data_IF_721385843553
#
_entry.id   IF_721385843553
#
_cell.length_a   1.000
_cell.length_b   1.000
_cell.length_c   1.000
_cell.angle_alpha   90.00
_cell.angle_beta   90.00
_cell.angle_gamma   90.00
#
_symmetry.space_group_name_H-M   'P 1'
#
loop_
_entity.id
_entity.type
_entity.pdbx_description
1 polymer ?
#
# COMPACT_ATOMS: atom_id res chain seq x y z
N UNK A 1 74.54 51.90 18.65
CA UNK A 1 73.63 51.39 19.62
C UNK A 1 72.32 50.57 18.63
N UNK A 2 72.87 49.03 18.75
CA UNK A 2 71.64 48.12 18.09
C UNK A 2 70.67 48.02 19.16
N UNK A 3 69.39 47.49 18.56
CA UNK A 3 68.70 46.64 19.38
C UNK A 3 68.44 45.65 18.94
N UNK A 4 68.70 44.36 20.01
CA UNK A 4 68.29 42.86 20.34
C UNK A 4 67.14 42.49 19.20
N UNK A 5 66.98 41.78 18.69
CA UNK A 5 66.39 41.12 17.98
C UNK A 5 66.12 39.60 18.95
N UNK A 6 64.80 39.11 19.45
CA UNK A 6 64.54 37.93 20.08
C UNK A 6 63.75 36.85 18.88
N UNK A 7 64.16 36.14 18.57
CA UNK A 7 63.42 35.43 17.71
C UNK A 7 62.69 34.32 18.59
N UNK A 8 61.15 33.80 18.68
CA UNK A 8 60.75 32.86 19.54
C UNK A 8 61.01 31.94 18.72
N UNK A 9 61.47 30.81 18.59
CA UNK A 9 61.69 29.71 17.62
C UNK A 9 60.77 28.54 18.54
N UNK A 10 59.32 28.60 17.72
CA UNK A 10 57.88 27.41 17.67
C UNK A 10 58.25 26.07 17.35
N UNK A 11 59.43 25.03 17.72
CA UNK A 11 59.07 23.93 17.43
C UNK A 11 58.35 23.47 16.30
N UNK A 12 58.34 22.66 15.27
CA UNK A 12 57.40 22.07 14.61
C UNK A 12 56.83 20.62 15.30
N UNK A 13 57.12 20.50 16.28
CA UNK A 13 56.67 19.57 17.16
C UNK A 13 55.36 19.54 18.38
N UNK A 14 55.10 20.94 18.57
CA UNK A 14 53.90 21.27 19.29
C UNK A 14 52.93 21.89 18.56
N UNK A 15 52.68 21.53 17.26
CA UNK A 15 51.72 22.13 16.51
C UNK A 15 50.68 21.06 16.20
N UNK A 16 51.32 19.44 16.37
CA UNK A 16 50.41 18.74 16.17
C UNK A 16 49.65 17.59 17.11
N UNK A 17 49.62 18.58 18.48
CA UNK A 17 48.65 17.42 19.66
C UNK A 17 47.36 18.36 19.66
N UNK A 18 46.96 19.19 19.16
CA UNK A 18 45.16 19.70 19.09
C UNK A 18 44.29 19.74 17.79
N UNK A 19 44.36 18.41 17.11
CA UNK A 19 43.34 18.01 16.30
C UNK A 19 43.37 16.41 16.41
N UNK A 20 42.90 15.99 17.75
CA UNK A 20 42.33 15.03 17.93
C UNK A 20 40.86 15.09 18.13
N UNK A 21 39.96 15.68 17.90
CA UNK A 21 38.31 15.66 18.64
C UNK A 21 37.53 15.32 17.20
N UNK A 22 37.19 13.87 17.24
CA UNK A 22 36.93 12.74 16.83
C UNK A 22 35.30 13.80 16.39
N UNK A 23 35.29 13.99 14.99
CA UNK A 23 34.30 14.35 14.52
C UNK A 23 33.38 12.88 14.38
N UNK A 24 32.37 12.58 15.22
CA UNK A 24 31.62 11.28 15.02
C UNK A 24 30.98 11.67 13.92
N UNK A 25 30.88 11.80 12.59
CA UNK A 25 29.78 11.83 11.77
C UNK A 25 29.19 10.80 11.65
N UNK A 26 27.98 11.45 12.27
CA UNK A 26 26.35 11.05 12.27
C UNK A 26 26.54 10.53 10.59
N UNK A 27 26.24 8.82 10.37
CA UNK A 27 25.43 9.18 9.01
C UNK A 27 24.26 8.53 9.24
N UNK A 28 23.56 9.50 8.49
CA UNK A 28 22.00 9.66 9.00
C UNK A 28 22.07 8.73 7.60
N UNK A 29 20.68 7.65 8.01
CA UNK A 29 21.28 6.55 7.10
C UNK A 29 20.02 7.22 5.69
N UNK A 30 21.12 7.38 4.39
CA UNK A 30 20.86 7.63 3.30
C UNK A 30 19.72 6.17 2.94
N UNK A 31 18.31 7.36 2.93
CA UNK A 31 17.13 6.25 2.35
C UNK A 31 17.44 5.89 0.69
N UNK A 32 17.90 4.73 0.20
CA UNK A 32 18.16 4.48 -0.96
C UNK A 32 16.86 4.85 -1.57
N UNK A 33 16.61 5.76 -3.15
CA UNK A 33 16.17 6.22 -3.92
C UNK A 33 15.34 5.05 -3.99
N UNK A 34 13.82 5.33 -3.64
CA UNK A 34 12.55 4.00 -4.42
C UNK A 34 12.73 4.49 -6.08
N UNK A 35 12.82 3.83 -6.58
CA UNK A 35 12.62 2.74 -7.88
C UNK A 35 11.84 1.63 -7.74
N UNK A 36 11.59 2.37 -9.64
CA UNK A 36 10.47 0.90 -9.90
C UNK A 36 10.79 -0.14 -10.50
N UNK A 37 12.43 -0.38 -10.67
CA UNK A 37 12.66 -1.10 -11.44
C UNK A 37 13.23 -2.50 -9.82
N UNK A 38 12.93 -1.64 -8.41
CA UNK A 38 13.21 -3.01 -7.41
C UNK A 38 11.85 -3.03 -7.05
N UNK A 39 11.05 -2.78 -7.36
CA UNK A 39 9.87 -3.37 -7.01
C UNK A 39 9.29 -4.70 -6.88
N UNK A 40 8.94 -5.04 -5.19
CA UNK A 40 8.95 -6.59 -5.34
C UNK A 40 7.37 -6.80 -5.81
N UNK A 41 7.15 -7.78 -6.66
CA UNK A 41 6.21 -8.39 -7.47
C UNK A 41 5.28 -9.60 -6.97
N UNK A 42 3.89 -9.58 -6.49
CA UNK A 42 3.91 -11.34 -6.24
C UNK A 42 2.63 -11.67 -7.29
N UNK A 43 2.68 -12.94 -7.79
CA UNK A 43 2.03 -13.36 -8.53
C UNK A 43 0.51 -13.75 -7.68
N UNK A 44 -0.71 -13.24 -8.31
CA UNK A 44 -1.64 -14.01 -8.50
C UNK A 44 -2.00 -15.29 -8.44
N UNK A 45 -2.45 -15.97 -7.79
CA UNK A 45 -2.46 -17.34 -7.43
C UNK A 45 -2.83 -18.10 -8.79
N UNK A 46 -3.81 -18.19 -8.90
CA UNK A 46 -4.67 -18.52 -10.32
C UNK A 46 -4.42 -18.58 -11.34
N UNK A 47 -3.88 -17.45 -11.95
CA UNK A 47 -3.30 -16.82 -13.16
C UNK A 47 -2.21 -16.90 -13.60
N UNK A 48 -0.94 -16.77 -12.09
CA UNK A 48 0.41 -16.53 -12.37
C UNK A 48 0.77 -14.79 -12.26
N UNK A 49 -0.39 -14.25 -12.54
CA UNK A 49 -0.12 -12.66 -13.22
C UNK A 49 0.61 -11.77 -12.22
N UNK A 50 1.89 -11.64 -12.44
CA UNK A 50 2.53 -10.68 -11.56
C UNK A 50 1.87 -8.90 -11.00
N UNK A 51 1.76 -8.76 -9.61
CA UNK A 51 1.37 -7.91 -9.30
C UNK A 51 2.13 -7.13 -8.10
N UNK A 52 2.60 -6.03 -8.49
CA UNK A 52 2.93 -4.92 -7.08
C UNK A 52 2.11 -5.38 -6.24
N UNK A 53 3.23 -5.44 -5.21
CA UNK A 53 2.80 -5.40 -3.10
C UNK A 53 2.20 -4.28 -3.10
N UNK A 54 1.90 -3.26 -3.46
CA UNK A 54 1.75 -1.92 -3.04
C UNK A 54 1.30 -1.37 -3.87
N UNK A 55 -0.33 -1.23 -3.70
CA UNK A 55 -1.28 -0.45 -4.56
C UNK A 55 -1.73 0.96 -3.69
N UNK A 56 -2.64 1.45 -4.55
CA UNK A 56 -3.16 3.14 -3.94
C UNK A 56 -4.83 2.67 -3.83
N UNK A 57 -5.01 2.87 -2.28
CA UNK A 57 -6.55 3.18 -2.19
C UNK A 57 -6.84 4.14 -2.12
N UNK A 58 -8.30 4.32 -2.07
CA UNK A 58 -8.83 5.76 -2.81
C UNK A 58 -9.79 6.33 -2.03
N UNK A 59 -10.04 6.07 -0.86
CA UNK A 59 -11.09 5.86 -0.18
C UNK A 59 -10.75 7.20 0.96
N UNK A 60 -11.35 8.08 0.98
CA UNK A 60 -11.51 9.60 1.42
C UNK A 60 -9.93 10.49 0.94
N UNK A 61 -9.12 9.77 0.39
CA UNK A 61 -8.21 10.47 -0.23
C UNK A 61 -8.46 10.89 -1.40
N UNK A 62 -9.33 10.21 -2.50
CA UNK A 62 -9.78 10.59 -3.38
C UNK A 62 -11.31 11.52 -3.74
N UNK A 63 -11.95 11.16 -2.67
CA UNK A 63 -13.22 12.02 -2.86
C UNK A 63 -12.91 13.57 -3.03
N UNK A 64 -12.58 14.60 -3.70
CA UNK A 64 -12.22 15.25 -3.83
C UNK A 64 -12.84 16.31 -4.76
N UNK A 65 -12.68 17.70 -4.77
CA UNK A 65 -13.24 18.70 -5.34
C UNK A 65 -12.87 18.89 -6.67
N UNK A 66 -13.27 19.80 -7.63
CA UNK A 66 -12.63 20.37 -9.10
C UNK A 66 -11.97 21.54 -8.85
N UNK A 67 -11.77 22.16 -7.55
CA UNK A 67 -10.50 22.79 -7.81
C UNK A 67 -9.01 22.42 -7.78
N UNK A 68 -8.64 22.98 -8.48
CA UNK A 68 -6.87 22.59 -8.38
C UNK A 68 -6.09 22.50 -7.60
N UNK A 69 -6.27 23.37 -6.15
CA UNK A 69 -6.34 23.38 -5.10
C UNK A 69 -5.99 21.70 -4.03
N UNK A 70 -7.42 21.08 -4.43
CA UNK A 70 -7.88 20.34 -4.07
C UNK A 70 -7.18 18.69 -5.24
N UNK A 71 -7.24 19.17 -6.39
CA UNK A 71 -6.73 17.43 -7.40
C UNK A 71 -5.18 17.92 -8.41
N UNK A 72 -4.82 19.06 -7.40
CA UNK A 72 -2.89 19.06 -8.09
C UNK A 72 -1.67 18.04 -7.04
N UNK A 73 -2.46 17.88 -5.59
CA UNK A 73 -1.57 17.17 -5.02
C UNK A 73 -2.10 15.51 -5.12
N UNK A 74 -3.72 15.13 -5.19
CA UNK A 74 -3.80 13.79 -5.63
C UNK A 74 -3.48 13.35 -7.20
N UNK A 75 -2.72 14.38 -7.89
CA UNK A 75 -2.67 14.46 -9.54
C UNK A 75 -0.77 13.87 -9.35
N UNK A 76 0.16 14.71 -8.52
CA UNK A 76 1.29 14.23 -8.45
C UNK A 76 1.27 12.95 -7.84
N UNK A 77 0.25 12.35 -6.05
CA UNK A 77 0.21 11.00 -6.14
C UNK A 77 0.24 10.28 -6.95
N UNK A 78 -0.83 10.45 -7.87
CA UNK A 78 -0.79 9.45 -9.28
C UNK A 78 0.11 9.50 -10.13
N UNK A 79 0.95 10.40 -10.51
CA UNK A 79 1.73 10.41 -11.27
C UNK A 79 3.21 9.60 -10.88
N UNK A 80 3.55 9.88 -9.42
CA UNK A 80 4.91 9.49 -8.91
C UNK A 80 3.91 7.71 -8.39
N UNK A 81 2.82 7.61 -8.25
CA UNK A 81 2.90 6.11 -8.54
C UNK A 81 3.14 5.15 -9.40
N UNK A 82 2.53 5.81 -10.46
CA UNK A 82 3.16 5.39 -12.18
C UNK A 82 4.30 4.90 -12.30
N UNK A 83 5.46 6.25 -11.69
CA UNK A 83 6.75 7.00 -12.04
C UNK A 83 7.51 5.77 -10.69
N UNK A 84 6.83 5.41 -9.86
CA UNK A 84 7.54 4.47 -8.96
C UNK A 84 7.30 2.49 -9.37
N UNK A 85 6.48 2.62 -10.57
CA UNK A 85 5.75 1.15 -10.71
C UNK A 85 4.72 0.85 -10.04
N UNK A 86 4.43 1.71 -9.31
CA UNK A 86 2.82 1.23 -8.89
C UNK A 86 1.74 0.95 -10.01
N UNK A 87 0.64 0.10 -10.54
CA UNK A 87 -0.33 -0.42 -10.73
C UNK A 87 -1.50 -0.06 -10.42
N UNK A 88 -1.71 -1.01 -9.16
CA UNK A 88 -2.94 -1.47 -8.31
C UNK A 88 -3.25 0.13 -8.07
N UNK A 89 -4.90 0.15 -8.66
CA UNK A 89 -5.55 1.31 -7.86
C UNK A 89 -6.84 0.87 -7.56
N UNK A 90 -7.22 0.78 -6.07
CA UNK A 90 -8.79 0.17 -5.65
C UNK A 90 -9.79 1.77 -5.62
N UNK A 91 -10.88 1.11 -6.05
CA UNK A 91 -11.54 2.23 -5.58
C UNK A 91 -12.68 1.57 -5.16
N UNK A 92 -14.24 2.53 -5.04
CA UNK A 92 -15.46 2.06 -5.07
C UNK A 92 -16.60 3.24 -5.43
N UNK A 93 -17.81 2.92 -5.42
CA UNK A 93 -18.74 3.58 -6.41
C UNK A 93 -19.30 4.63 -4.68
N UNK A 94 -18.94 3.58 -3.73
CA UNK A 94 -19.47 4.14 -2.09
C UNK A 94 -18.22 5.52 -1.90
N UNK A 95 -17.24 5.63 -2.90
CA UNK A 95 -16.11 6.45 -2.20
C UNK A 95 -16.09 7.83 -2.57
N UNK A 96 -17.55 8.50 -2.59
CA UNK A 96 -17.86 9.62 -3.28
C UNK A 96 -17.34 9.85 -5.02
N UNK A 97 -16.61 10.66 -5.04
CA UNK A 97 -16.25 11.48 -6.43
C UNK A 97 -14.86 10.17 -6.71
N UNK A 98 -14.35 9.31 -6.23
CA UNK A 98 -12.91 9.28 -6.16
C UNK A 98 -13.12 8.33 -7.59
N UNK A 99 -13.92 7.65 -8.42
CA UNK A 99 -13.55 6.67 -9.30
C UNK A 99 -13.44 7.92 -10.46
N UNK A 100 -14.29 9.08 -10.68
CA UNK A 100 -14.63 9.82 -11.51
C UNK A 100 -13.38 11.01 -11.66
N UNK A 101 -12.74 10.92 -10.27
CA UNK A 101 -11.55 11.60 -10.00
C UNK A 101 -10.22 10.74 -10.41
N UNK A 102 -10.19 9.36 -10.24
CA UNK A 102 -9.29 8.92 -10.89
C UNK A 102 -9.32 8.49 -12.47
N UNK A 103 -10.40 8.90 -12.80
CA UNK A 103 -10.86 8.57 -14.24
C UNK A 103 -10.25 9.81 -15.20
N UNK A 104 -10.57 11.23 -14.73
CA UNK A 104 -9.91 12.24 -14.95
C UNK A 104 -8.77 12.55 -15.23
N UNK A 105 -7.91 11.94 -14.07
CA UNK A 105 -6.45 12.18 -13.52
C UNK A 105 -5.77 11.50 -14.36
N UNK A 106 -6.09 10.04 -14.25
CA UNK A 106 -5.44 9.22 -15.30
C UNK A 106 -5.00 9.46 -16.60
N UNK A 107 -5.98 10.23 -17.02
CA UNK A 107 -6.60 10.50 -18.69
C UNK A 107 -5.94 11.56 -18.17
N UNK A 108 -5.97 12.81 -17.68
CA UNK A 108 -4.80 13.96 -17.83
C UNK A 108 -3.10 13.73 -17.73
N UNK A 109 -3.11 12.42 -16.70
CA UNK A 109 -2.08 12.00 -17.39
C UNK A 109 -1.13 11.58 -18.13
N UNK A 110 -2.31 10.66 -19.25
CA UNK A 110 -2.02 9.80 -20.10
C UNK A 110 -1.59 8.40 -19.63
N UNK A 111 -1.80 8.13 -18.60
CA UNK A 111 -1.45 6.45 -17.46
C UNK A 111 -2.76 5.80 -17.34
N UNK A 112 -4.03 6.25 -17.95
CA UNK A 112 -4.76 5.16 -17.42
C UNK A 112 -4.75 3.90 -18.07
N UNK A 113 -4.22 3.91 -19.43
CA UNK A 113 -4.03 2.58 -19.25
C UNK A 113 -3.00 1.68 -19.13
N UNK A 114 -1.86 2.10 -17.95
CA UNK A 114 -1.02 1.56 -17.06
C UNK A 114 -1.92 1.25 -15.88
N UNK A 115 -2.77 1.84 -15.20
CA UNK A 115 -3.54 1.16 -13.97
C UNK A 115 -4.48 -0.08 -14.34
N UNK A 116 -4.13 -0.72 -13.27
CA UNK A 116 -4.54 -2.10 -12.28
C UNK A 116 -5.86 -1.50 -12.20
N UNK A 117 -6.87 -1.62 -12.37
CA UNK A 117 -8.41 -1.34 -12.09
C UNK A 117 -9.73 -2.52 -10.83
N UNK A 118 -9.14 -1.94 -9.92
CA UNK A 118 -10.16 -2.66 -8.68
C UNK A 118 -10.76 -1.90 -8.08
N UNK A 119 -12.02 -1.94 -8.40
CA UNK A 119 -13.85 -1.65 -7.93
C UNK A 119 -14.21 -2.43 -7.37
N UNK A 120 -15.88 -1.51 -7.18
CA UNK A 120 -16.77 -2.61 -6.31
C UNK A 120 -17.88 -2.94 -7.06
N UNK A 121 -19.04 -3.45 -6.80
CA UNK A 121 -20.45 -3.47 -6.29
C UNK A 121 -21.11 -3.07 -5.46
N UNK A 122 -22.05 -1.80 -4.66
CA UNK A 122 -22.12 -1.83 -3.40
C UNK A 122 -23.50 -1.16 -3.63
N UNK A 123 -24.84 -2.28 -4.22
CA UNK A 123 -25.99 -2.06 -4.23
C UNK A 123 -26.70 -3.19 -3.97
N UNK A 124 -28.29 -3.11 -3.91
CA UNK A 124 -29.03 -4.34 -4.27
C UNK A 124 -29.57 -4.65 -5.16
N UNK A 125 -29.86 -6.29 -5.78
CA UNK A 125 -30.59 -6.60 -6.83
C UNK A 125 -30.05 -6.00 -8.26
N UNK A 126 -29.70 -7.17 -9.22
CA UNK A 126 -29.16 -7.59 -10.29
C UNK A 126 -29.01 -5.89 -11.13
N UNK A 127 -29.91 -5.73 -11.87
CA UNK A 127 -30.19 -4.47 -12.35
C UNK A 127 -29.59 -3.44 -12.14
N UNK A 128 -29.77 -2.87 -10.77
CA UNK A 128 -28.99 -1.99 -9.78
C UNK A 128 -27.51 -2.12 -10.45
N UNK A 129 -27.40 -3.44 -9.89
CA UNK A 129 -25.53 -3.65 -9.37
C UNK A 129 -25.04 -3.50 -11.21
N UNK A 130 -25.60 -3.80 -11.70
CA UNK A 130 -25.33 -3.79 -13.26
C UNK A 130 -25.23 -2.11 -13.95
N UNK A 131 -26.34 -1.64 -13.30
CA UNK A 131 -26.12 -0.14 -13.86
C UNK A 131 -25.08 0.69 -13.10
N UNK A 132 -24.47 0.03 -11.71
CA UNK A 132 -23.50 0.81 -11.24
C UNK A 132 -21.89 0.31 -11.32
N UNK A 133 -22.05 -0.58 -12.02
CA UNK A 133 -20.81 -1.65 -12.70
C UNK A 133 -20.43 -0.69 -13.61
N UNK A 134 -21.61 -0.14 -14.52
CA UNK A 134 -21.62 -0.08 -16.02
C UNK A 134 -21.02 1.85 -15.95
N UNK A 135 -21.69 2.70 -14.74
CA UNK A 135 -21.25 3.69 -14.33
C UNK A 135 -19.77 3.70 -13.60
N UNK A 136 -19.43 2.86 -12.89
CA UNK A 136 -17.96 2.14 -12.29
C UNK A 136 -16.83 2.58 -13.80
N UNK A 137 -17.09 1.76 -15.16
CA UNK A 137 -16.53 1.76 -16.20
C UNK A 137 -16.73 3.24 -17.17
N UNK A 138 -17.39 3.86 -17.13
CA UNK A 138 -17.80 5.25 -17.01
C UNK A 138 -17.04 6.25 -16.91
N UNK A 139 -16.93 6.19 -15.31
CA UNK A 139 -16.80 7.24 -14.34
C UNK A 139 -14.62 7.02 -14.51
N UNK A 140 -14.34 5.99 -14.63
CA UNK A 140 -12.84 5.54 -14.40
C UNK A 140 -12.64 5.76 -16.13
N UNK A 141 -12.95 5.80 -16.81
CA UNK A 141 -12.94 5.80 -18.15
C UNK A 141 -12.07 4.57 -18.71
N UNK A 142 -12.87 3.45 -18.65
CA UNK A 142 -12.68 2.11 -19.34
C UNK A 142 -13.31 1.63 -19.64
N UNK A 143 -13.04 0.42 -20.88
CA UNK A 143 -13.86 -0.54 -21.28
C UNK A 143 -14.12 -2.10 -20.67
N UNK A 144 -12.96 -2.08 -19.26
CA UNK A 144 -13.08 -3.54 -19.02
C UNK A 144 -12.51 -2.86 -17.61
N UNK A 145 -12.64 -3.69 -16.33
CA UNK A 145 -11.83 -3.44 -15.01
C UNK A 145 -11.44 -4.79 -14.80
N UNK A 146 -10.16 -4.62 -14.10
CA UNK A 146 -9.31 -6.07 -13.90
C UNK A 146 -9.86 -6.54 -12.56
N UNK A 147 -10.33 -6.25 -11.57
CA UNK A 147 -10.91 -6.84 -10.45
C UNK A 147 -12.18 -5.72 -10.07
N UNK A 148 -13.79 -6.64 -10.49
CA UNK A 148 -14.42 -6.41 -9.64
C UNK A 148 -14.59 -7.08 -8.18
N UNK A 149 -15.13 -6.22 -7.23
CA UNK A 149 -15.82 -6.92 -6.08
C UNK A 149 -16.81 -6.98 -5.14
N UNK A 150 -17.92 -7.68 -4.66
CA UNK A 150 -18.29 -7.23 -4.01
C UNK A 150 -18.35 -6.51 -2.37
N UNK A 151 -18.71 -5.48 -2.65
CA UNK A 151 -18.37 -4.78 -1.32
C UNK A 151 -18.98 -4.77 -0.15
N UNK A 152 -18.43 -5.19 0.97
CA UNK A 152 -18.94 -5.52 2.69
C UNK A 152 -20.16 -6.87 2.13
N UNK A 153 -20.33 -7.44 0.79
CA UNK A 153 -21.04 -8.94 1.01
C UNK A 153 -22.29 -8.48 0.32
N UNK A 154 -22.40 -6.99 0.36
CA UNK A 154 -23.93 -6.76 0.14
C UNK A 154 -24.64 -7.67 -1.08
N UNK A 155 -25.70 -8.08 -0.63
CA UNK A 155 -26.18 -8.60 -1.92
C UNK A 155 -25.46 -9.91 -2.72
N UNK A 156 -24.82 -10.50 -2.19
CA UNK A 156 -23.27 -11.46 -2.71
C UNK A 156 -24.01 -12.22 -3.62
N UNK A 157 -24.78 -13.42 -3.56
CA UNK A 157 -25.46 -14.08 -4.03
C UNK A 157 -25.62 -13.85 -5.19
N UNK A 158 -26.57 -12.72 -5.64
CA UNK A 158 -27.39 -11.47 -6.54
C UNK A 158 -25.97 -11.50 -7.66
N UNK A 159 -24.87 -10.77 -6.98
CA UNK A 159 -23.88 -9.86 -8.03
C UNK A 159 -22.97 -10.95 -8.07
N UNK A 160 -22.77 -12.07 -7.23
CA UNK A 160 -21.69 -12.87 -7.72
C UNK A 160 -21.58 -13.69 -9.05
N UNK A 161 -23.47 -14.03 -9.25
CA UNK A 161 -23.85 -14.64 -10.24
C UNK A 161 -23.61 -13.65 -11.57
N UNK A 162 -23.34 -12.25 -11.54
CA UNK A 162 -23.37 -11.50 -12.34
C UNK A 162 -21.90 -11.28 -12.80
N UNK A 163 -20.83 -11.12 -11.83
CA UNK A 163 -19.54 -11.04 -11.48
C UNK A 163 -18.90 -12.56 -12.76
N UNK A 164 -19.62 -13.34 -12.66
CA UNK A 164 -19.30 -14.70 -13.18
C UNK A 164 -19.59 -14.56 -15.04
N UNK A 165 -20.83 -13.97 -15.00
CA UNK A 165 -21.09 -13.48 -16.84
C UNK A 165 -20.35 -12.88 -16.95
N UNK A 166 -19.90 -11.55 -16.06
CA UNK A 166 -18.86 -10.23 -16.49
C UNK A 166 -17.41 -11.22 -16.59
N UNK A 167 -17.01 -11.90 -15.80
CA UNK A 167 -15.53 -12.61 -16.36
C UNK A 167 -15.86 -13.41 -17.34
N UNK A 168 -16.39 -14.26 -17.64
CA UNK A 168 -16.53 -14.76 -19.32
C UNK A 168 -17.02 -14.20 -20.09
N UNK A 169 -18.01 -12.90 -20.12
CA UNK A 169 -17.49 -12.27 -21.57
C UNK A 169 -16.71 -11.10 -21.57
N UNK A 170 -15.42 -11.06 -20.90
CA UNK A 170 -14.23 -10.03 -20.72
C UNK A 170 -14.41 -8.51 -20.25
N UNK A 171 -15.61 -8.32 -19.53
CA UNK A 171 -15.78 -7.30 -19.24
C UNK A 171 -15.05 -6.56 -17.79
N UNK A 172 -14.74 -7.67 -17.03
CA UNK A 172 -13.70 -8.29 -15.94
C UNK A 172 -12.83 -9.09 -16.15
N UNK A 173 -11.63 -9.39 -15.46
CA UNK A 173 -10.91 -9.85 -15.77
C UNK A 173 -10.90 -11.28 -14.32
N UNK A 174 -10.95 -10.48 -13.01
CA UNK A 174 -10.65 -10.93 -11.91
C UNK A 174 -11.85 -10.93 -11.04
N UNK A 175 -12.89 -11.23 -10.47
CA UNK A 175 -13.88 -11.27 -9.39
C UNK A 175 -13.50 -11.46 -7.65
N UNK A 176 -13.66 -11.08 -7.01
CA UNK A 176 -13.40 -10.74 -5.15
C UNK A 176 -15.00 -10.89 -4.59
N UNK A 177 -14.58 -10.68 -3.25
CA UNK A 177 -15.36 -9.94 -2.49
C UNK A 177 -14.50 -9.03 -1.39
N UNK A 178 -15.28 -8.19 -0.57
CA UNK A 178 -14.61 -6.99 0.21
C UNK A 178 -15.19 -7.13 1.62
N UNK A 179 -14.27 -6.97 2.98
CA UNK A 179 -15.15 -6.44 4.17
C UNK A 179 -13.88 -5.60 4.69
N UNK A 180 -14.26 -4.85 5.21
CA UNK A 180 -13.34 -3.75 6.10
C UNK A 180 -13.01 -4.18 7.93
N UNK A 181 -14.27 -5.27 8.16
CA UNK A 181 -13.49 -5.43 9.91
C UNK A 181 -14.06 -7.14 9.99
N UNK A 182 -13.06 -7.66 11.14
CA UNK A 182 -13.03 -9.12 11.45
C UNK A 182 -14.83 -9.29 12.00
N UNK A 183 -15.83 -8.83 12.04
CA UNK A 183 -16.98 -9.27 12.36
C UNK A 183 -17.49 -9.59 11.26
N UNK A 184 -17.21 -9.67 10.04
CA UNK A 184 -17.65 -10.09 8.53
C UNK A 184 -16.34 -11.33 8.33
N UNK A 185 -15.97 -11.80 9.02
CA UNK A 185 -14.88 -13.17 8.53
C UNK A 185 -15.36 -14.69 8.47
N UNK A 186 -16.29 -14.74 9.09
CA UNK A 186 -17.33 -16.01 8.82
C UNK A 186 -17.94 -15.90 7.08
N UNK A 187 -18.46 -14.85 6.86
CA UNK A 187 -18.94 -14.62 5.54
C UNK A 187 -17.86 -14.80 4.54
N UNK A 188 -16.75 -13.69 5.21
CA UNK A 188 -15.59 -13.80 3.84
C UNK A 188 -14.88 -15.28 3.92
N UNK A 189 -14.95 -16.27 5.13
CA UNK A 189 -14.51 -17.72 5.29
C UNK A 189 -15.33 -18.80 3.72
N UNK A 190 -17.01 -17.87 4.42
CA UNK A 190 -17.49 -18.94 3.56
C UNK A 190 -16.87 -18.43 1.79
N UNK A 191 -17.36 -17.55 1.35
CA UNK A 191 -16.77 -17.40 0.20
C UNK A 191 -15.52 -17.73 -0.57
N UNK A 192 -14.66 -18.11 0.55
CA UNK A 192 -13.53 -18.12 -0.06
C UNK A 192 -13.29 -19.70 -0.09
N UNK A 193 -13.72 -20.66 1.11
CA UNK A 193 -13.93 -21.76 0.80
C UNK A 193 -14.93 -22.38 -0.18
N UNK A 194 -15.80 -21.25 -1.57
CA UNK A 194 -16.15 -22.05 -2.33
C UNK A 194 -14.86 -22.12 -3.46
N UNK A 195 -14.00 -21.50 -3.65
CA UNK A 195 -12.67 -21.45 -4.13
C UNK A 195 -13.04 -20.88 -5.46
N UNK A 196 -14.29 -20.19 -5.92
CA UNK A 196 -14.93 -19.24 -6.63
C UNK A 196 -13.84 -17.74 -6.52
N UNK A 197 -13.44 -17.62 -5.86
CA UNK A 197 -12.69 -16.25 -5.68
C UNK A 197 -11.20 -16.07 -6.21
N UNK A 198 -11.25 -14.92 -6.96
CA UNK A 198 -10.04 -14.88 -7.68
C UNK A 198 -9.57 -14.18 -6.79
N UNK A 199 -10.42 -13.07 -6.00
CA UNK A 199 -9.76 -12.01 -4.95
C UNK A 199 -10.23 -11.79 -3.50
N UNK A 200 -9.64 -12.12 -1.89
CA UNK A 200 -10.30 -11.93 -1.11
C UNK A 200 -9.56 -10.52 -0.82
N UNK A 201 -10.33 -9.28 -0.32
CA UNK A 201 -9.87 -7.61 0.23
C UNK A 201 -10.58 -7.78 1.58
N UNK A 202 -9.64 -8.05 2.89
CA UNK A 202 -10.00 -7.71 3.64
C UNK A 202 -8.85 -6.92 4.79
N UNK A 203 -9.49 -6.60 5.97
CA UNK A 203 -8.48 -5.43 7.06
C UNK A 203 -7.80 -6.81 7.73
N UNK A 204 -6.63 -5.87 7.75
CA UNK A 204 -5.52 -6.66 8.13
C UNK A 204 -4.21 -5.28 8.32
N UNK A 205 -3.72 -5.37 9.48
CA UNK A 205 -2.82 -4.56 9.68
C UNK A 205 -1.90 -5.35 11.30
N UNK A 206 -0.91 -4.30 11.82
CA UNK A 206 0.25 -4.91 13.10
C UNK A 206 -1.41 -4.67 14.36
N UNK A 207 -2.21 -4.04 14.44
CA UNK A 207 -2.86 -4.25 15.25
C UNK A 207 -4.30 -5.05 15.19
N UNK A 208 -4.72 -5.19 14.00
CA UNK A 208 -5.84 -6.03 13.48
C UNK A 208 -5.07 -7.51 12.90
N UNK A 209 -5.34 -8.19 13.37
CA UNK A 209 -4.41 -9.48 12.73
C UNK A 209 -5.39 -10.85 13.03
N UNK A 210 -6.63 -11.00 13.23
CA UNK A 210 -6.89 -11.85 13.49
C UNK A 210 -7.27 -12.58 11.76
N UNK A 211 -7.04 -12.31 11.26
CA UNK A 211 -7.02 -12.52 9.76
C UNK A 211 -6.10 -13.81 9.60
N UNK A 212 -5.01 -13.61 10.42
CA UNK A 212 -3.55 -14.70 10.70
C UNK A 212 -4.58 -16.22 10.99
N UNK A 213 -5.18 -15.80 12.21
CA UNK A 213 -6.09 -17.25 12.32
C UNK A 213 -6.40 -18.21 11.66
N UNK A 214 -6.85 -17.68 10.62
CA UNK A 214 -7.65 -18.61 9.65
C UNK A 214 -7.68 -18.23 7.88
N UNK A 215 -8.36 -17.19 7.85
CA UNK A 215 -8.53 -16.62 6.48
C UNK A 215 -7.03 -16.34 5.75
N UNK A 216 -6.33 -15.74 6.17
CA UNK A 216 -4.77 -15.77 5.16
C UNK A 216 -4.29 -17.35 5.08
N UNK A 217 -4.33 -18.39 6.03
CA UNK A 217 -3.82 -19.62 5.84
C UNK A 217 -5.24 -20.21 4.57
N UNK A 218 -6.24 -20.00 4.65
CA UNK A 218 -7.04 -20.81 3.79
C UNK A 218 -7.41 -20.26 2.59
N UNK A 219 -6.77 -18.12 2.30
CA UNK A 219 -6.91 -18.34 0.96
C UNK A 219 -5.70 -18.71 0.40
N UNK A 220 -4.86 -19.13 1.19
CA UNK A 220 -3.36 -19.62 0.03
C UNK A 220 -4.08 -21.23 -0.34
N UNK A 221 -4.53 -21.79 0.88
CA UNK A 221 -4.91 -23.27 0.84
C UNK A 221 -5.99 -23.63 -1.05
N UNK A 222 -6.46 -22.18 -0.91
CA UNK A 222 -7.68 -22.37 -2.33
C UNK A 222 -7.12 -21.73 -3.21
N UNK A 223 -5.71 -21.03 -3.30
CA UNK A 223 -5.08 -20.23 -4.17
C UNK A 223 -6.02 -18.91 -4.70
N UNK A 224 -6.78 -18.33 -3.36
CA UNK A 224 -7.28 -17.12 -3.59
C UNK A 224 -6.50 -15.70 -3.10
N UNK A 225 -6.39 -14.62 -4.19
CA UNK A 225 -5.28 -13.35 -4.00
C UNK A 225 -6.03 -12.86 -2.47
N UNK A 226 -5.33 -12.41 -1.77
CA UNK A 226 -5.35 -11.50 -0.62
C UNK A 226 -4.81 -9.57 -0.88
N UNK A 227 -5.59 -9.10 -1.08
CA UNK A 227 -5.36 -8.00 -0.73
C UNK A 227 -5.56 -6.91 0.72
N UNK A 228 -4.61 -6.27 1.44
CA UNK A 228 -4.98 -6.19 2.75
C UNK A 228 -5.52 -4.76 2.34
N UNK A 229 -6.75 -4.16 3.13
CA UNK A 229 -7.26 -2.89 3.20
C UNK A 229 -6.74 -2.29 4.65
N UNK A 230 -7.11 -1.02 4.84
CA UNK A 230 -6.66 -0.39 6.53
C UNK A 230 -5.37 -0.44 6.98
N UNK A 231 -4.38 -1.11 6.05
CA UNK A 231 -3.29 -1.42 6.86
C UNK A 231 -2.68 -0.25 7.94
N UNK A 232 -3.06 0.91 8.03
CA UNK A 232 -2.37 1.85 9.19
C UNK A 232 -4.21 1.80 9.94
N UNK A 233 -4.93 0.70 9.92
CA UNK A 233 -5.46 1.30 10.99
C UNK A 233 -6.79 2.05 11.26
N UNK A 234 -7.16 3.28 10.16
CA UNK A 234 -7.52 4.64 10.37
C UNK A 234 -6.13 5.15 10.80
N UNK A 235 -5.32 4.90 10.68
CA UNK A 235 -4.14 6.23 11.03
C UNK A 235 -3.92 5.84 12.57
N UNK A 236 -4.70 4.98 13.41
CA UNK A 236 -4.46 5.18 14.82
C UNK A 236 -3.37 4.56 15.03
N UNK A 237 -2.55 3.42 14.08
CA UNK A 237 -0.97 3.40 14.63
C UNK A 237 -0.39 4.43 15.03
N UNK A 238 0.17 5.66 13.85
CA UNK A 238 0.98 6.74 14.18
C UNK A 238 0.56 7.36 15.07
N UNK A 239 -0.36 7.49 16.44
CA UNK A 239 -0.72 7.75 17.36
C UNK A 239 0.25 7.11 18.43
N UNK A 240 0.27 5.70 18.16
CA UNK A 240 1.04 5.21 19.23
C UNK A 240 2.81 5.21 19.20
N UNK A 241 3.28 5.67 17.81
CA UNK A 241 4.25 5.70 17.76
C UNK A 241 4.83 7.13 17.38
N UNK A 242 4.14 8.12 17.87
CA UNK A 242 4.32 9.91 17.98
C UNK A 242 5.23 10.34 18.77
N UNK A 243 6.51 10.67 17.81
CA UNK A 243 7.39 11.50 18.44
C UNK A 243 9.05 10.20 19.20
N UNK A 244 8.65 8.61 19.25
CA UNK A 244 8.91 7.97 18.89
C UNK A 244 10.09 7.51 17.71
N UNK A 245 10.93 6.93 18.17
CA UNK A 245 12.34 6.40 17.09
C UNK A 245 11.72 4.94 16.56
N UNK A 246 12.26 4.96 14.85
CA UNK A 246 12.28 3.19 14.83
C UNK A 246 13.50 2.64 15.72
N UNK A 247 12.54 1.45 15.60
CA UNK A 247 14.15 0.58 16.95
C UNK A 247 15.09 0.53 15.62
N UNK A 248 16.58 0.15 16.23
CA UNK A 248 17.79 -0.01 15.30
C UNK A 248 17.56 -0.87 14.62
N UNK A 249 16.70 -2.21 14.82
CA UNK A 249 16.99 -3.37 14.13
C UNK A 249 16.12 -3.05 12.78
N UNK A 250 15.20 -2.09 12.64
CA UNK A 250 14.63 -2.00 11.69
C UNK A 250 15.11 -1.84 10.12
N UNK A 251 16.71 -1.29 9.95
CA UNK A 251 17.15 -1.47 9.11
C UNK A 251 17.67 -3.08 8.81
N UNK A 252 17.66 -3.89 9.64
CA UNK A 252 17.49 -5.07 9.23
C UNK A 252 17.06 -5.73 7.98
N UNK A 253 16.02 -5.13 8.05
CA UNK A 253 14.78 -5.27 6.50
C UNK A 253 14.40 -3.94 5.99
N UNK A 254 15.32 -2.89 6.02
CA UNK A 254 15.52 -1.94 5.12
C UNK A 254 14.36 -1.06 5.48
N UNK A 255 14.02 -0.77 6.61
CA UNK A 255 13.04 -0.16 6.97
C UNK A 255 13.41 1.14 7.22
N UNK A 256 12.82 2.47 7.12
CA UNK A 256 13.51 3.95 7.65
C UNK A 256 12.10 4.70 7.79
N UNK A 257 10.95 4.12 7.99
CA UNK A 257 9.83 5.01 8.71
C UNK A 257 8.94 3.97 9.20
N UNK A 258 8.19 4.66 10.05
CA UNK A 258 7.13 3.97 10.83
C UNK A 258 6.04 3.49 9.80
N UNK A 259 5.64 4.08 8.52
CA UNK A 259 4.74 3.89 7.60
C UNK A 259 5.17 2.80 7.06
N UNK A 260 6.26 2.31 6.34
CA UNK A 260 6.95 1.33 5.73
C UNK A 260 7.21 0.16 6.79
N UNK A 261 7.33 0.49 8.32
CA UNK A 261 7.62 -0.48 9.33
C UNK A 261 6.12 -1.57 9.64
N UNK A 262 4.88 -0.43 9.27
CA UNK A 262 3.70 -1.20 9.26
C UNK A 262 3.38 -1.86 7.96
N UNK A 263 3.86 -1.32 6.97
CA UNK A 263 3.47 -2.06 5.96
C UNK A 263 4.34 -3.48 5.56
N UNK A 264 5.76 -3.27 5.62
CA UNK A 264 6.83 -4.24 5.63
C UNK A 264 6.04 -5.51 6.86
N UNK A 265 5.64 -4.80 7.89
CA UNK A 265 4.48 -6.38 8.62
C UNK A 265 3.42 -6.84 7.74
N UNK A 266 2.99 -6.50 6.95
CA UNK A 266 1.61 -7.22 6.23
C UNK A 266 2.10 -7.65 5.34
N UNK A 267 3.65 -7.27 4.47
CA UNK A 267 3.97 -7.96 3.35
C UNK A 267 4.63 -8.87 3.99
N UNK A 268 5.32 -9.01 5.13
CA UNK A 268 6.01 -10.16 5.32
C UNK A 268 4.86 -11.58 5.48
N UNK A 269 3.73 -11.08 5.46
CA UNK A 269 2.99 -12.40 5.76
C UNK A 269 3.09 -13.39 4.11
N UNK A 270 3.37 -14.51 4.20
CA UNK A 270 3.30 -14.97 2.64
C UNK A 270 2.13 -14.85 1.56
N UNK A 271 1.30 -15.31 2.18
CA UNK A 271 -0.50 -15.41 1.59
C UNK A 271 -0.58 -13.76 1.16
N UNK A 272 -0.55 -12.79 1.53
CA UNK A 272 -0.74 -11.40 1.11
C UNK A 272 -0.32 -10.91 -0.67
N UNK A 273 -0.88 -11.20 -1.05
CA UNK A 273 -0.65 -10.78 -2.32
C UNK A 273 0.00 -9.28 -2.86
N UNK A 274 -1.43 -8.13 -1.70
CA UNK A 274 -1.17 -6.48 -2.16
C UNK A 274 -1.31 -5.74 -1.08
N UNK A 275 -1.04 -4.57 -0.35
CA UNK A 275 -1.57 -3.82 0.61
C UNK A 275 -2.01 -2.35 -0.14
N UNK A 276 -3.15 -2.06 0.26
CA UNK A 276 -3.41 -0.54 -0.77
C UNK A 276 -3.42 0.66 0.59
N UNK A 277 -2.65 1.24 0.79
CA UNK A 277 -2.74 2.23 1.89
C UNK A 277 -3.41 3.42 0.81
N UNK A 278 -3.91 4.33 1.62
CA UNK A 278 -4.67 5.69 0.88
C UNK A 278 -3.74 6.70 1.46
N UNK A 279 -3.36 7.58 0.80
CA UNK A 279 -2.83 9.16 0.79
C UNK A 279 -2.84 9.81 -0.53
N UNK A 280 -3.36 11.34 -0.30
CA UNK A 280 -3.03 12.46 -1.04
C UNK A 280 -1.86 13.35 -1.00
N UNK A 281 -0.93 12.58 0.15
CA UNK A 281 0.04 13.35 0.29
C UNK A 281 1.52 12.84 -0.30
N UNK A 282 2.11 13.33 -1.57
CA UNK A 282 3.09 12.78 -2.15
C UNK A 282 4.46 12.08 -1.66
N UNK A 283 4.63 13.02 0.02
CA UNK A 283 5.70 12.40 0.87
C UNK A 283 5.02 10.90 1.51
N UNK A 284 3.80 10.72 1.76
CA UNK A 284 3.55 9.37 2.14
C UNK A 284 3.29 8.54 0.99
N UNK A 285 2.95 8.77 -0.01
CA UNK A 285 2.86 7.70 -1.17
C UNK A 285 4.55 7.52 -1.46
N UNK A 286 5.26 8.31 -1.92
CA UNK A 286 7.08 7.79 -1.87
C UNK A 286 7.32 6.55 -0.43
N UNK A 287 7.29 6.96 0.70
CA UNK A 287 7.31 6.15 1.76
C UNK A 287 6.94 4.91 2.06
N UNK A 288 5.07 5.02 1.41
CA UNK A 288 4.31 4.06 1.04
C UNK A 288 5.15 2.68 0.13
N UNK A 289 5.64 3.28 -1.33
CA UNK A 289 5.97 2.82 -2.37
C UNK A 289 7.39 2.27 -1.90
N UNK A 290 8.40 2.37 -0.84
CA UNK A 290 9.51 2.03 -0.28
C UNK A 290 9.89 0.89 0.52
N UNK A 291 8.39 0.85 0.66
CA UNK A 291 7.68 -0.76 2.11
C UNK A 291 7.27 -1.42 0.88
N UNK A 292 7.91 -1.46 -0.39
CA UNK A 292 7.69 -2.90 -1.17
C UNK A 292 9.13 -2.73 -2.09
N UNK A 293 10.08 -2.55 -1.37
CA UNK A 293 11.17 -2.81 -1.68
C UNK A 293 12.08 -3.36 -1.10
N UNK A 294 13.62 -4.07 -1.28
CA UNK A 294 14.68 -4.63 -0.27
C UNK A 294 13.87 -5.98 0.68
N UNK A 295 14.60 -6.03 1.60
CA UNK A 295 13.84 -7.54 2.61
C UNK A 295 12.58 -6.79 2.90
N UNK A 296 11.90 -7.88 3.16
CA UNK A 296 10.55 -8.10 4.19
C UNK A 296 11.15 -9.02 4.97
N UNK A 297 10.60 -8.70 6.06
CA UNK A 297 10.37 -9.55 7.72
C UNK A 297 9.98 -11.43 7.68
N UNK A 298 10.74 -11.99 7.96
CA UNK A 298 10.23 -13.49 7.69
C UNK A 298 9.34 -13.30 9.16
N UNK A 299 8.53 -14.30 9.64
CA UNK A 299 7.35 -14.86 10.53
C UNK A 299 8.54 -14.26 12.02
N UNK A 300 9.39 -14.67 11.92
CA UNK A 300 10.46 -14.58 13.50
C UNK A 300 10.50 -13.32 13.53
N UNK A 301 10.96 -12.33 12.38
CA UNK A 301 10.99 -10.55 12.91
C UNK A 301 9.45 -10.71 12.51
N UNK A 302 8.42 -10.44 11.85
CA UNK A 302 7.10 -10.17 12.24
C UNK A 302 6.56 -10.05 13.75
N UNK A 303 6.60 -11.31 14.86
CA UNK A 303 6.77 -11.64 15.89
C UNK A 303 6.89 -10.60 16.63
N UNK A 304 8.73 -9.79 16.23
CA UNK A 304 9.37 -9.41 16.95
C UNK A 304 8.91 -7.64 16.66
N UNK A 305 8.12 -7.81 15.55
CA UNK A 305 7.88 -6.06 15.02
C UNK A 305 6.25 -6.34 15.98
N UNK A 306 5.53 -7.27 16.07
CA UNK A 306 4.23 -6.90 17.04
C UNK A 306 4.14 -7.11 18.30
N UNK A 307 5.03 -7.72 18.58
CA UNK A 307 5.82 -7.40 20.40
C UNK A 307 6.35 -6.46 20.56
N UNK A 308 7.21 -5.92 19.49
CA UNK A 308 7.80 -4.43 20.29
C UNK A 308 6.60 -3.33 20.30
N UNK A 309 5.75 -3.16 19.18
CA UNK A 309 4.40 -2.19 19.08
C UNK A 309 3.88 -2.45 19.93
N UNK A 310 3.40 -3.39 20.51
CA UNK A 310 2.59 -3.72 21.38
C UNK A 310 2.99 -3.29 22.84
N UNK A 311 4.13 -3.00 23.29
CA UNK A 311 4.95 -2.40 24.01
C UNK A 311 5.29 -1.18 24.37
N UNK A 312 5.09 -0.32 23.31
CA UNK A 312 4.91 1.16 23.00
C UNK A 312 4.12 1.69 23.72
#
# INVERSE_FOLDING_TARGET
MKPHENSIDCSRRQCLRILGAGVAAMTLPISAPVNAANSIVRKIPKSGELLPVIGLGTYDAFDIGSAASDRDPAKEVLKRFVELGGAIVDSSPMYGRAESVIGDLSTELNVNSKLWIATKVWTSGRESGIAQMNDSLRKMRREKIELMQVHNLQDAKTHLTTLRDWKKSGKIKYLGVTHYHAGAYDLLEQAIKSGEMDFVQLNYSIVEREAEQRLLKLAADVETAVIANRPYANGSVFSAVKGKPLPAWASEIDCTSWGQFFLKYILGHPALTCVIPATRNPKHLIDNMGAGQGRLPDEAMRQKMAAYFAAL
#
